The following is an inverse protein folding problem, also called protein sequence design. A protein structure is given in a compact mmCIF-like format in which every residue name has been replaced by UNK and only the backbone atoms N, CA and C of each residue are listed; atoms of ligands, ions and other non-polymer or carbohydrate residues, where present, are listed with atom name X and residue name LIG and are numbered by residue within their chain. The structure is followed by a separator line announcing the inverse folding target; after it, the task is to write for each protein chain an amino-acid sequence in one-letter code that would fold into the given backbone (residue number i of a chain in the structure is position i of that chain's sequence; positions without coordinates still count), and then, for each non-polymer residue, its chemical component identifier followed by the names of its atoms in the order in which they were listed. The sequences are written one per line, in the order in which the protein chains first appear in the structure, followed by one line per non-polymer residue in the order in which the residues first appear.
data_IF_921238452749
#
_entry.id   IF_921238452749
#
_cell.length_a   1.000
_cell.length_b   1.000
_cell.length_c   1.000
_cell.angle_alpha   90.00
_cell.angle_beta   90.00
_cell.angle_gamma   90.00
#
_symmetry.space_group_name_H-M   'P 1'
#
loop_
_entity.id
_entity.type
_entity.pdbx_description
1 polymer ?
#
# COMPACT_ATOMS: atom_id res chain seq x y z
N UNK A 1 -14.92 8.50 -34.65
CA UNK A 1 -14.90 6.97 -33.99
C UNK A 1 -14.71 7.58 -32.28
N UNK A 2 -15.89 6.82 -31.24
CA UNK A 2 -15.86 7.58 -29.88
C UNK A 2 -15.17 5.94 -29.21
N UNK A 3 -14.80 6.26 -28.14
CA UNK A 3 -14.08 5.52 -27.46
C UNK A 3 -15.17 5.36 -25.99
N UNK A 4 -15.50 4.49 -25.67
CA UNK A 4 -16.28 4.25 -23.93
C UNK A 4 -15.34 3.53 -23.13
N UNK A 5 -15.42 4.29 -21.95
CA UNK A 5 -14.50 2.78 -20.55
C UNK A 5 -15.55 2.70 -20.19
N UNK A 6 -16.15 1.33 -20.02
CA UNK A 6 -16.92 0.66 -19.29
C UNK A 6 -15.83 -0.07 -18.38
N UNK A 7 -16.93 0.15 -16.79
CA UNK A 7 -16.04 -1.18 -15.92
C UNK A 7 -14.43 -0.41 -15.49
N UNK A 8 -13.97 0.03 -15.96
CA UNK A 8 -12.50 0.69 -15.69
C UNK A 8 -11.85 0.42 -13.82
N UNK A 9 -10.76 0.09 -13.79
CA UNK A 9 -10.25 0.34 -12.44
C UNK A 9 -9.19 0.82 -12.68
N UNK A 10 -9.56 1.96 -11.68
CA UNK A 10 -8.53 2.96 -11.41
C UNK A 10 -7.34 2.99 -10.50
N UNK A 11 -6.49 3.57 -11.34
CA UNK A 11 -5.30 3.01 -10.28
C UNK A 11 -4.00 4.37 -10.22
N UNK A 12 -4.00 4.81 -9.27
CA UNK A 12 -3.22 6.50 -9.25
C UNK A 12 -1.81 6.13 -8.45
N UNK A 13 -0.91 6.78 -9.58
CA UNK A 13 0.55 6.35 -8.88
C UNK A 13 0.94 7.74 -8.54
N UNK A 14 1.67 8.24 -7.71
CA UNK A 14 1.91 8.81 -7.34
C UNK A 14 3.66 8.83 -6.46
N UNK A 15 4.58 10.00 -7.41
CA UNK A 15 6.09 9.62 -6.82
C UNK A 15 6.19 10.89 -6.13
N UNK A 16 6.33 10.47 -4.35
CA UNK A 16 6.64 11.22 -3.32
C UNK A 16 8.11 11.20 -3.26
N UNK A 17 9.03 12.32 -4.01
CA UNK A 17 10.31 12.96 -3.78
C UNK A 17 10.71 13.11 -2.79
N UNK A 18 10.98 11.95 -1.54
CA UNK A 18 10.87 12.54 -0.12
C UNK A 18 12.07 11.96 0.20
N UNK A 19 13.25 11.82 0.11
CA UNK A 19 14.34 10.60 0.49
C UNK A 19 14.76 11.10 1.51
N UNK A 20 14.44 11.81 2.23
CA UNK A 20 14.86 12.31 4.10
C UNK A 20 14.00 11.19 4.51
N UNK A 21 12.90 11.30 4.53
CA UNK A 21 11.22 10.76 5.50
C UNK A 21 11.76 9.01 4.80
N UNK A 22 12.00 8.83 3.69
CA UNK A 22 12.52 7.19 3.49
C UNK A 22 13.74 6.95 4.45
N UNK A 23 14.53 7.61 4.38
CA UNK A 23 15.60 7.02 5.28
C UNK A 23 15.51 6.90 7.17
N UNK A 24 14.44 8.24 7.18
CA UNK A 24 13.98 7.70 8.88
C UNK A 24 12.90 6.67 9.07
N UNK A 25 12.23 6.26 7.74
CA UNK A 25 11.29 5.47 8.20
C UNK A 25 11.90 4.11 7.76
N UNK A 26 12.38 3.43 6.99
CA UNK A 26 13.56 2.65 6.88
C UNK A 26 14.63 2.22 8.13
N UNK A 27 14.75 2.94 8.78
CA UNK A 27 15.81 3.10 9.77
C UNK A 27 14.22 2.86 11.09
N UNK A 28 13.62 3.39 10.96
CA UNK A 28 12.63 3.21 12.44
C UNK A 28 11.75 1.48 12.22
N UNK A 29 11.26 1.18 10.87
CA UNK A 29 10.41 0.13 10.75
C UNK A 29 11.80 -1.06 10.96
N UNK A 30 13.01 -0.83 10.27
CA UNK A 30 13.81 -1.80 10.68
C UNK A 30 14.31 -2.48 12.19
N UNK A 31 14.17 -1.23 13.04
CA UNK A 31 14.54 -1.23 14.64
C UNK A 31 13.35 -1.97 14.84
N UNK A 32 11.81 -1.43 15.00
CA UNK A 32 10.90 -2.22 14.89
C UNK A 32 10.87 -3.37 14.63
N UNK A 33 11.33 -3.96 13.54
CA UNK A 33 11.27 -5.47 13.73
C UNK A 33 12.13 -6.05 13.82
N UNK A 34 12.97 -5.75 14.47
CA UNK A 34 14.12 -6.43 15.51
C UNK A 34 13.69 -6.76 16.79
N UNK A 35 12.64 -5.79 17.60
CA UNK A 35 12.05 -5.94 18.83
C UNK A 35 10.59 -6.26 18.85
N UNK A 36 9.91 -6.39 17.61
CA UNK A 36 8.58 -7.24 17.73
C UNK A 36 8.55 -8.17 16.17
N UNK A 37 8.24 -9.62 16.68
CA UNK A 37 8.11 -10.71 16.05
C UNK A 37 6.86 -10.47 14.85
N UNK A 38 6.27 -9.64 14.87
CA UNK A 38 5.43 -8.95 14.15
C UNK A 38 3.88 -10.33 13.63
N UNK A 39 3.01 -9.92 12.92
CA UNK A 39 1.80 -10.82 12.62
C UNK A 39 2.02 -11.45 11.30
N UNK A 40 1.28 -12.72 11.81
CA UNK A 40 1.41 -13.68 10.27
C UNK A 40 0.05 -13.32 9.43
N UNK A 41 0.21 -12.96 8.39
CA UNK A 41 -1.68 -12.28 7.31
C UNK A 41 -0.76 -13.19 5.97
N UNK A 42 -1.01 -12.18 5.11
CA UNK A 42 -0.84 -12.92 3.77
C UNK A 42 1.12 -12.82 3.40
N UNK A 43 1.79 -12.55 4.39
CA UNK A 43 2.96 -12.27 4.50
C UNK A 43 3.96 -14.01 4.17
N UNK A 44 4.66 -14.07 3.13
CA UNK A 44 5.80 -15.30 3.03
C UNK A 44 6.78 -14.85 3.48
N UNK A 45 7.75 -15.65 4.41
CA UNK A 45 9.21 -15.29 5.06
C UNK A 45 9.82 -13.79 4.99
N UNK A 46 8.42 -12.76 5.11
CA UNK A 46 8.86 -11.46 5.20
C UNK A 46 8.37 -11.02 6.72
N UNK A 47 8.86 -10.23 7.67
CA UNK A 47 7.52 -9.41 8.40
C UNK A 47 6.87 -8.53 8.07
N UNK A 48 5.88 -8.27 8.97
CA UNK A 48 4.46 -7.62 9.11
C UNK A 48 4.19 -6.95 10.13
N UNK A 49 4.21 -5.74 10.77
CA UNK A 49 3.98 -4.80 11.68
C UNK A 49 2.42 -5.48 11.96
N UNK A 50 2.01 -4.65 13.18
CA UNK A 50 0.77 -4.93 13.67
C UNK A 50 0.12 -3.70 12.69
N UNK A 51 -1.25 -3.48 12.70
CA UNK A 51 -1.85 -2.98 11.34
C UNK A 51 -2.45 -1.58 12.14
N UNK A 52 -1.90 -1.12 13.14
CA UNK A 52 -2.27 -0.03 13.71
C UNK A 52 -1.09 1.04 13.61
N UNK A 53 -0.02 0.88 12.64
CA UNK A 53 0.93 1.79 12.53
C UNK A 53 0.36 3.19 12.43
N UNK A 54 -0.67 3.58 11.92
CA UNK A 54 -1.44 5.24 11.26
C UNK A 54 -1.32 5.94 12.91
N UNK A 55 -2.02 5.25 14.05
CA UNK A 55 -1.91 5.76 15.32
C UNK A 55 -0.82 5.52 16.15
N UNK A 56 0.68 5.67 15.63
CA UNK A 56 1.64 5.74 16.34
C UNK A 56 2.27 6.95 16.08
N UNK A 57 3.07 7.97 17.08
CA UNK A 57 3.44 9.18 16.61
C UNK A 57 4.22 9.71 15.65
N UNK A 58 5.27 8.69 16.17
CA UNK A 58 6.23 8.21 14.81
C UNK A 58 6.10 8.52 13.15
N UNK A 59 5.02 7.75 12.69
CA UNK A 59 4.73 7.79 11.10
C UNK A 59 3.44 8.83 10.97
N UNK A 60 3.22 9.66 12.07
CA UNK A 60 2.41 11.10 12.15
C UNK A 60 2.45 11.29 10.59
N UNK A 61 3.90 11.59 10.36
CA UNK A 61 4.56 12.72 9.02
C UNK A 61 4.09 11.83 7.52
N UNK A 62 4.07 10.39 7.84
CA UNK A 62 3.95 9.80 6.44
C UNK A 62 2.73 9.41 6.51
N UNK A 63 1.62 9.39 7.92
CA UNK A 63 -0.06 9.30 7.42
C UNK A 63 -0.10 10.48 7.18
N UNK A 64 0.24 11.77 6.78
CA UNK A 64 0.21 12.98 6.52
C UNK A 64 -0.07 13.39 4.63
N UNK A 65 1.54 12.76 5.13
CA UNK A 65 1.31 12.51 3.52
C UNK A 65 0.33 12.15 2.83
N UNK A 66 0.16 10.66 3.01
CA UNK A 66 -0.91 9.61 2.54
C UNK A 66 -2.26 10.20 2.66
N UNK A 67 -2.88 11.00 3.58
CA UNK A 67 -4.19 11.84 3.73
C UNK A 67 -3.93 12.98 2.50
N UNK A 68 -3.21 13.55 2.21
CA UNK A 68 -3.07 14.30 1.00
C UNK A 68 -3.20 13.96 0.04
N UNK A 69 -2.56 12.48 -0.46
CA UNK A 69 -3.13 11.38 -1.49
C UNK A 69 -4.12 10.88 -1.90
N UNK A 70 -4.60 10.98 -0.45
CA UNK A 70 -6.47 10.28 -0.43
C UNK A 70 -7.03 11.52 -0.93
N UNK A 71 -6.94 11.93 -0.28
CA UNK A 71 -7.56 14.00 -0.48
C UNK A 71 -7.63 14.06 -1.94
N UNK A 72 -6.55 14.11 -3.02
CA UNK A 72 -6.68 14.25 -4.08
C UNK A 72 -7.39 13.50 -4.76
N UNK A 73 -7.35 12.08 -4.32
CA UNK A 73 -8.31 11.07 -5.25
C UNK A 73 -9.49 11.42 -4.99
N UNK A 74 -9.90 11.63 -3.91
CA UNK A 74 -11.23 11.82 -3.38
C UNK A 74 -11.69 13.13 -4.51
N UNK A 75 -11.22 13.94 -4.63
CA UNK A 75 -11.87 15.42 -5.00
C UNK A 75 -11.79 14.99 -6.41
N UNK A 76 -10.67 14.03 -7.31
CA UNK A 76 -11.08 13.66 -8.48
C UNK A 76 -11.99 12.91 -9.23
N UNK A 77 -12.28 11.56 -8.13
CA UNK A 77 -13.11 10.92 -7.99
C UNK A 77 -14.56 11.54 -7.21
N UNK A 78 -14.80 12.72 -6.77
CA UNK A 78 -16.12 13.62 -6.89
C UNK A 78 -16.69 12.79 -5.65
N UNK A 79 -16.09 12.52 -4.55
CA UNK A 79 -16.29 11.84 -3.34
C UNK A 79 -16.45 12.94 -2.52
N UNK A 80 -17.45 12.92 -1.80
CA UNK A 80 -17.99 14.05 -0.64
C UNK A 80 -18.20 13.48 0.79
N UNK A 81 -17.09 12.80 0.96
CA UNK A 81 -16.85 12.20 1.88
C UNK A 81 -14.69 12.61 2.26
N UNK A 82 -14.80 12.62 3.77
CA UNK A 82 -13.23 13.01 3.85
C UNK A 82 -12.88 10.92 3.91
N UNK A 83 -11.43 11.17 3.71
CA UNK A 83 -10.80 9.73 4.02
C UNK A 83 -10.43 9.50 5.50
N UNK A 84 -10.60 8.15 5.14
CA UNK A 84 -10.16 7.67 6.98
C UNK A 84 -9.20 6.65 6.61
N UNK A 85 -7.89 6.52 6.83
CA UNK A 85 -6.92 5.61 7.33
C UNK A 85 -7.72 4.11 8.65
N UNK A 86 -7.91 3.36 7.55
CA UNK A 86 -8.96 1.97 8.59
C UNK A 86 -7.48 1.64 9.26
N UNK A 87 -7.04 0.88 8.32
CA UNK A 87 -5.27 0.69 9.08
C UNK A 87 -4.09 0.87 8.40
N UNK A 88 -2.94 0.79 8.52
CA UNK A 88 -1.93 0.58 8.49
C UNK A 88 -1.10 -0.36 9.06
N UNK A 89 0.23 -0.98 7.71
CA UNK A 89 1.37 -1.18 8.79
C UNK A 89 2.57 -1.30 7.46
N UNK A 90 3.88 -1.86 7.91
CA UNK A 90 5.03 -2.09 7.50
C UNK A 90 5.39 -3.52 6.92
N UNK A 91 5.55 -4.00 5.91
CA UNK A 91 6.39 -4.86 5.37
C UNK A 91 7.62 -5.24 5.37
N UNK A 92 8.56 -6.08 5.59
CA UNK A 92 9.74 -6.26 5.05
C UNK A 92 9.69 -7.26 4.49
N UNK A 93 10.29 -7.31 3.56
CA UNK A 93 10.40 -8.87 2.70
C UNK A 93 11.76 -9.06 2.18
N UNK A 94 12.05 -10.00 2.58
CA UNK A 94 14.07 -10.56 1.92
C UNK A 94 13.87 -11.40 0.97
N UNK A 95 15.11 -11.35 0.52
CA UNK A 95 15.08 -12.26 -1.15
C UNK A 95 14.07 -13.28 -1.15
N UNK A 96 13.45 -13.79 -2.07
CA UNK A 96 12.45 -14.48 -1.77
C UNK A 96 11.38 -14.39 -0.81
N UNK A 97 11.10 -13.55 -0.21
CA UNK A 97 9.69 -12.92 0.41
C UNK A 97 8.83 -12.33 -0.29
N UNK A 98 7.39 -12.44 0.10
CA UNK A 98 6.32 -11.97 -0.67
C UNK A 98 5.04 -12.17 0.22
N UNK A 99 4.09 -11.39 -0.22
CA UNK A 99 2.96 -11.44 0.01
C UNK A 99 2.28 -12.18 -1.35
N UNK A 100 1.00 -12.87 -0.52
CA UNK A 100 0.09 -13.71 -1.23
C UNK A 100 -0.54 -13.02 -2.01
N UNK A 101 -1.47 -13.06 -2.70
CA UNK A 101 -2.33 -12.11 -3.73
C UNK A 101 -3.79 -12.51 -2.42
N UNK A 102 -4.72 -10.96 -2.41
CA UNK A 102 -5.84 -11.14 -1.68
C UNK A 102 -6.11 -9.44 -1.47
N UNK A 103 -7.31 -9.82 -0.65
CA UNK A 103 -8.13 -8.66 -0.92
C UNK A 103 -8.13 -7.58 0.08
N UNK A 104 -8.79 -6.39 0.55
CA UNK A 104 -9.08 -5.74 1.65
C UNK A 104 -10.58 -5.52 1.34
N UNK A 105 -11.36 -6.46 1.65
CA UNK A 105 -12.32 -6.32 2.55
C UNK A 105 -12.94 -5.02 3.10
N UNK A 106 -14.36 -4.11 2.70
CA UNK A 106 -14.83 -3.26 3.31
C UNK A 106 -13.64 -2.00 2.87
N UNK A 107 -12.26 -1.81 2.01
CA UNK A 107 -11.82 -0.39 1.75
C UNK A 107 -12.17 -0.47 0.23
N UNK A 108 -12.45 0.96 0.25
CA UNK A 108 -12.90 1.98 -0.98
C UNK A 108 -11.38 1.56 -1.71
N UNK A 109 -10.54 2.56 -0.76
CA UNK A 109 -9.26 2.17 -1.60
C UNK A 109 -7.79 1.62 -0.67
N UNK A 110 -7.40 0.97 -1.37
CA UNK A 110 -6.28 0.12 -0.87
C UNK A 110 -4.32 0.98 -1.51
N UNK A 111 -4.07 1.08 -0.83
CA UNK A 111 -2.49 1.34 -1.37
C UNK A 111 -1.32 1.23 -0.58
N UNK A 112 0.05 1.47 -1.52
CA UNK A 112 1.28 0.73 -1.02
C UNK A 112 2.37 1.84 -1.19
N UNK A 113 3.12 2.22 -0.68
CA UNK A 113 4.29 3.16 -0.39
C UNK A 113 5.22 2.28 -0.09
N UNK A 114 6.10 2.35 -1.21
CA UNK A 114 7.97 2.04 -1.24
C UNK A 114 8.60 2.77 -0.73
N UNK A 115 9.29 2.96 0.89
CA UNK A 115 9.75 2.90 1.41
C UNK A 115 11.26 2.56 0.57
N UNK A 116 11.46 1.65 0.33
CA UNK A 116 12.46 0.92 -0.89
C UNK A 116 12.59 -0.32 -1.26
N UNK A 117 13.34 -0.34 -2.88
CA UNK A 117 12.58 -1.13 -3.79
C UNK A 117 13.79 -0.97 -4.54
N UNK A 118 14.23 -1.64 -4.10
CA UNK A 118 16.06 -2.13 -4.49
C UNK A 118 16.10 -2.97 -5.88
N UNK A 119 17.17 -3.15 -7.18
CA UNK A 119 16.56 -3.70 -8.27
C UNK A 119 16.32 -5.16 -7.74
N UNK A 120 15.51 -5.50 -8.40
CA UNK A 120 15.19 -7.01 -8.49
C UNK A 120 14.64 -7.49 -7.15
N UNK A 121 13.25 -6.24 -6.38
CA UNK A 121 12.69 -6.77 -5.63
C UNK A 121 11.40 -7.25 -5.76
N UNK A 122 11.27 -7.40 -7.00
CA UNK A 122 9.75 -8.05 -7.57
C UNK A 122 8.72 -6.90 -7.95
N UNK A 123 7.82 -7.22 -8.10
CA UNK A 123 6.47 -6.23 -8.48
C UNK A 123 5.85 -6.22 -7.83
N UNK A 124 4.88 -5.87 -8.06
CA UNK A 124 3.06 -5.14 -7.25
C UNK A 124 2.57 -6.20 -8.61
N UNK A 125 1.80 -7.56 -8.42
CA UNK A 125 0.91 -7.77 -9.14
C UNK A 125 -0.36 -7.47 -9.11
N UNK A 126 -1.18 -7.10 -9.45
CA UNK A 126 -3.00 -6.79 -9.64
C UNK A 126 -3.53 -7.79 -10.50
N UNK A 127 -4.49 -8.10 -9.76
CA UNK A 127 -4.98 -9.57 -10.79
C UNK A 127 -6.43 -8.40 -11.08
N UNK A 128 -7.05 -9.10 -12.66
CA UNK A 128 -8.47 -8.17 -12.35
C UNK A 128 -9.87 -9.22 -12.01
N UNK A 129 -10.03 -8.58 -10.71
CA UNK A 129 -11.10 -9.09 -10.16
C UNK A 129 -12.68 -10.31 -11.26
N UNK A 130 -12.91 -9.41 -12.21
CA UNK A 130 -13.68 -9.81 -13.14
C UNK A 130 -13.62 -11.33 -13.40
N UNK A 131 -14.40 -12.54 -12.95
CA UNK A 131 -13.78 -13.96 -13.28
C UNK A 131 -13.87 -14.09 -14.35
N UNK A 132 -14.65 -13.59 -15.58
CA UNK A 132 -14.88 -13.78 -16.67
C UNK A 132 -13.37 -13.13 -17.76
N UNK A 133 -12.82 -12.54 -17.04
CA UNK A 133 -11.13 -11.95 -17.49
C UNK A 133 -10.29 -13.43 -17.44
N UNK A 134 -10.59 -14.32 -16.39
CA UNK A 134 -9.43 -15.32 -16.22
C UNK A 134 -10.18 -16.59 -17.04
N UNK A 135 -11.22 -16.25 -17.83
CA UNK A 135 -11.76 -17.21 -19.11
C UNK A 135 -11.15 -16.77 -20.00
N UNK A 136 -10.37 -15.83 -20.64
CA UNK A 136 -10.27 -15.45 -21.57
C UNK A 136 -8.66 -15.96 -22.05
N UNK A 137 -7.74 -16.63 -20.99
CA UNK A 137 -6.46 -16.40 -21.11
C UNK A 137 -6.02 -18.00 -21.58
#
# INVERSE_FOLDING_TARGET
MHRDLHFPTPIYIADIKHPTINQELEKDIVEWSKKDKGITRTNVQGWHSTTNMHELPEYAKLVSMLYACQKTIYDQEHLDSEPVLGNMWANINPPGGMNRAHQHPNSLWSGVYYIKAPKNCGDLKIDDPRSSAAMCR
#
